data_IF_333464711961
#
_entry.id   IF_333464711961
#
_cell.length_a   1.000
_cell.length_b   1.000
_cell.length_c   1.000
_cell.angle_alpha   90.00
_cell.angle_beta   90.00
_cell.angle_gamma   90.00
#
_symmetry.space_group_name_H-M   'P 1'
#
loop_
_entity.id
_entity.type
_entity.pdbx_description
1 polymer ?
#
# COMPACT_ATOMS: atom_id res chain seq x y z
N UNK A 1 12.42 -32.46 26.36
CA UNK A 1 11.52 -32.05 25.23
C UNK A 1 11.29 -31.04 25.21
N UNK A 2 11.79 -29.90 24.66
CA UNK A 2 11.91 -28.15 24.75
C UNK A 2 10.94 -27.64 24.23
N UNK A 3 9.58 -27.14 24.28
CA UNK A 3 8.48 -26.43 23.41
C UNK A 3 9.50 -25.16 22.27
N UNK A 4 9.19 -25.81 21.56
CA UNK A 4 9.77 -24.65 20.28
C UNK A 4 8.54 -24.03 19.99
N UNK A 5 8.00 -22.89 21.19
CA UNK A 5 6.86 -21.75 21.09
C UNK A 5 8.09 -20.94 20.24
N UNK A 6 7.87 -21.05 18.85
CA UNK A 6 8.05 -20.10 17.47
C UNK A 6 6.68 -19.43 17.89
N UNK A 7 7.33 -18.48 18.87
CA UNK A 7 6.53 -16.76 18.86
C UNK A 7 6.31 -16.21 17.20
N UNK A 8 5.35 -16.75 16.62
CA UNK A 8 5.17 -16.02 15.18
C UNK A 8 5.10 -14.76 15.74
N UNK A 9 5.74 -13.50 15.22
CA UNK A 9 5.36 -12.11 15.11
C UNK A 9 3.34 -12.07 14.84
N UNK A 10 2.93 -11.80 15.95
CA UNK A 10 1.44 -11.65 15.58
C UNK A 10 1.71 -10.36 14.47
N UNK A 11 0.49 -10.31 13.49
CA UNK A 11 0.91 -9.65 12.52
C UNK A 11 -0.35 -8.91 13.05
N UNK A 12 -0.07 -7.31 12.97
CA UNK A 12 -0.93 -6.47 13.38
C UNK A 12 -2.35 -6.41 12.55
N UNK A 13 -2.04 -7.28 11.36
CA UNK A 13 -3.54 -7.55 10.58
C UNK A 13 -4.44 -8.48 11.16
N UNK A 14 -3.70 -9.76 11.91
CA UNK A 14 -3.83 -11.05 12.27
C UNK A 14 -5.22 -10.16 13.63
N UNK A 15 -4.38 -9.60 14.63
CA UNK A 15 -5.22 -9.01 15.61
C UNK A 15 -6.50 -7.89 15.34
N UNK A 16 -6.15 -7.01 14.09
CA UNK A 16 -7.21 -6.35 13.48
C UNK A 16 -7.91 -7.24 12.87
N UNK A 17 -7.96 -8.54 12.49
CA UNK A 17 -8.52 -9.74 11.93
C UNK A 17 -9.82 -10.36 12.83
N UNK A 18 -9.50 -10.06 13.99
CA UNK A 18 -10.11 -10.74 15.34
C UNK A 18 -11.27 -9.97 15.62
N UNK A 19 -10.38 -8.41 15.87
CA UNK A 19 -11.32 -7.09 15.83
C UNK A 19 -12.53 -7.16 15.18
N UNK A 20 -12.11 -7.44 13.81
CA UNK A 20 -13.26 -7.25 13.00
C UNK A 20 -14.06 -7.86 12.53
N UNK A 21 -13.84 -9.34 12.84
CA UNK A 21 -14.75 -10.56 13.50
C UNK A 21 -15.50 -10.58 14.29
N UNK A 22 -15.14 -9.97 15.66
CA UNK A 22 -15.82 -9.69 16.57
C UNK A 22 -16.94 -8.38 16.47
N UNK A 23 -16.65 -7.32 15.72
CA UNK A 23 -17.36 -6.39 15.02
C UNK A 23 -18.67 -6.58 14.21
N UNK A 24 -18.52 -7.23 13.40
CA UNK A 24 -19.24 -7.59 12.68
C UNK A 24 -19.86 -8.68 12.90
N UNK A 25 -19.60 -9.31 13.76
CA UNK A 25 -21.02 -10.30 14.73
C UNK A 25 -21.64 -9.41 15.75
N UNK A 26 -20.94 -8.68 16.45
CA UNK A 26 -22.07 -7.68 17.46
C UNK A 26 -23.01 -6.91 16.84
N UNK A 27 -22.91 -6.41 15.48
CA UNK A 27 -23.45 -5.54 14.91
C UNK A 27 -23.90 -5.96 13.77
N UNK A 28 -23.99 -8.18 13.72
CA UNK A 28 -24.65 -8.70 12.57
C UNK A 28 -24.74 -8.29 11.04
N UNK A 29 -23.73 -7.75 10.67
CA UNK A 29 -23.59 -7.57 9.51
C UNK A 29 -22.91 -8.73 8.56
N UNK A 30 -23.77 -8.66 7.63
CA UNK A 30 -23.73 -10.08 6.53
C UNK A 30 -22.23 -9.85 6.00
N UNK A 31 -21.79 -10.22 4.94
CA UNK A 31 -20.61 -10.19 4.51
C UNK A 31 -21.00 -9.35 2.97
N UNK A 32 -22.08 -9.50 2.55
CA UNK A 32 -22.98 -9.01 1.41
C UNK A 32 -23.14 -7.12 1.64
N UNK A 33 -23.53 -6.53 3.10
CA UNK A 33 -23.58 -5.49 3.56
C UNK A 33 -22.08 -5.09 3.45
N UNK A 34 -21.12 -5.70 4.05
CA UNK A 34 -19.89 -5.00 4.45
C UNK A 34 -18.90 -4.93 3.10
N UNK A 35 -19.48 -5.81 1.99
CA UNK A 35 -18.89 -5.50 0.64
C UNK A 35 -19.56 -4.16 0.33
N UNK A 36 -21.21 -3.86 0.26
CA UNK A 36 -21.80 -2.82 0.03
C UNK A 36 -21.13 -1.82 0.50
N UNK A 37 -20.54 -1.56 1.68
CA UNK A 37 -20.39 -0.48 2.89
C UNK A 37 -18.79 -0.15 2.18
N UNK A 38 -17.94 -0.86 1.90
CA UNK A 38 -16.49 -1.31 1.71
C UNK A 38 -16.03 -1.34 0.31
N UNK A 39 -16.85 -1.30 -0.40
CA UNK A 39 -16.75 -1.68 -1.89
C UNK A 39 -15.88 -2.55 -1.80
N UNK A 40 -15.60 -3.78 -1.29
CA UNK A 40 -14.66 -4.66 -1.23
C UNK A 40 -15.58 -6.13 -2.06
N UNK A 41 -15.11 -6.64 -3.08
CA UNK A 41 -15.89 -7.79 -3.43
C UNK A 41 -16.17 -8.70 -2.37
N UNK A 42 -17.29 -9.75 -2.59
CA UNK A 42 -17.46 -10.49 -1.28
C UNK A 42 -16.63 -11.35 -0.98
N UNK A 43 -15.94 -12.00 -2.12
CA UNK A 43 -15.17 -13.49 -2.17
C UNK A 43 -13.87 -12.94 -1.55
N UNK A 44 -13.08 -11.81 -2.02
CA UNK A 44 -12.18 -11.25 -1.17
C UNK A 44 -12.34 -10.89 0.17
N UNK A 45 -13.16 -10.32 1.21
CA UNK A 45 -13.69 -10.19 2.16
C UNK A 45 -14.05 -11.82 2.60
N UNK A 46 -14.34 -12.97 2.45
CA UNK A 46 -14.77 -13.90 2.47
C UNK A 46 -13.29 -14.69 2.98
N UNK A 47 -12.45 -14.70 1.82
CA UNK A 47 -10.98 -15.09 1.79
C UNK A 47 -10.42 -14.31 2.95
N UNK A 48 -10.17 -12.28 3.18
CA UNK A 48 -9.63 -12.26 3.63
C UNK A 48 -9.81 -12.10 5.50
N UNK A 49 -11.15 -12.52 5.83
CA UNK A 49 -11.61 -12.32 7.10
C UNK A 49 -11.95 -13.84 7.67
N UNK A 50 -12.08 -14.80 6.79
CA UNK A 50 -12.50 -16.22 7.15
C UNK A 50 -11.57 -17.68 7.30
N UNK A 51 -10.56 -16.74 6.04
CA UNK A 51 -9.38 -18.04 5.46
C UNK A 51 -8.04 -17.27 5.87
N UNK A 52 -7.10 -18.19 5.66
CA UNK A 52 -5.89 -18.49 5.95
C UNK A 52 -5.07 -17.25 5.52
N UNK A 53 -5.71 -16.52 4.42
CA UNK A 53 -5.41 -15.29 3.10
C UNK A 53 -5.38 -14.06 4.09
N UNK A 54 -4.41 -13.39 4.03
CA UNK A 54 -4.10 -12.50 4.74
C UNK A 54 -4.58 -11.20 3.93
N UNK A 55 -5.30 -10.17 4.74
CA UNK A 55 -5.68 -9.00 4.61
C UNK A 55 -4.80 -8.09 3.71
N UNK A 56 -4.98 -7.48 2.80
CA UNK A 56 -4.11 -6.38 2.55
C UNK A 56 -4.49 -5.15 3.50
N UNK A 57 -3.45 -4.68 3.84
CA UNK A 57 -4.09 -3.37 4.73
C UNK A 57 -4.95 -2.65 4.24
N UNK A 58 -5.07 -2.07 2.91
CA UNK A 58 -6.03 -1.69 2.15
C UNK A 58 -7.47 -1.65 2.36
N UNK A 59 -7.73 -3.09 2.42
CA UNK A 59 -9.06 -3.52 3.10
C UNK A 59 -9.10 -4.26 4.19
N UNK A 60 -7.96 -3.77 5.25
CA UNK A 60 -8.15 -3.79 6.29
C UNK A 60 -8.44 -2.75 7.13
N UNK A 61 -7.65 -1.46 6.31
CA UNK A 61 -8.47 -0.17 6.01
C UNK A 61 -9.64 0.32 5.99
N UNK A 62 -10.09 -0.14 4.71
CA UNK A 62 -11.42 -0.03 4.96
C UNK A 62 -12.47 -0.63 5.30
N UNK A 63 -12.09 -1.40 5.87
CA UNK A 63 -13.18 -2.76 6.77
C UNK A 63 -12.99 -2.17 8.42
N UNK A 64 -11.97 -1.27 9.15
CA UNK A 64 -11.97 -0.54 9.92
C UNK A 64 -12.13 0.96 10.29
N UNK A 65 -12.36 1.32 8.92
CA UNK A 65 -13.44 2.56 8.89
C UNK A 65 -14.92 2.33 8.76
N UNK A 66 -15.59 1.54 7.86
CA UNK A 66 -16.48 1.14 8.22
C UNK A 66 -17.12 0.45 9.55
N UNK A 67 -15.83 -0.41 10.01
CA UNK A 67 -16.41 -0.77 11.30
C UNK A 67 -15.92 0.26 12.99
N UNK A 68 -15.87 0.80 12.46
CA UNK A 68 -15.09 2.02 13.50
C UNK A 68 -13.94 1.38 14.21
N UNK A 69 -12.69 0.40 13.91
CA UNK A 69 -12.12 0.00 14.57
C UNK A 69 -10.46 0.54 13.92
N UNK A 70 -9.37 0.89 15.09
CA UNK A 70 -7.95 1.81 14.86
C UNK A 70 -7.77 0.46 14.29
N UNK A 71 -6.47 0.39 12.69
CA UNK A 71 -5.46 -0.43 12.79
C UNK A 71 -4.04 0.10 13.70
N UNK A 72 -4.30 -0.33 14.95
CA UNK A 72 -3.16 0.56 16.08
C UNK A 72 -3.56 1.45 16.71
N UNK A 73 -3.18 1.63 17.71
CA UNK A 73 -2.94 2.91 18.62
C UNK A 73 -1.49 3.94 18.53
N UNK A 74 -2.08 5.22 18.29
CA UNK A 74 -0.90 5.95 18.17
C UNK A 74 -0.41 6.09 17.12
N UNK A 75 -0.73 7.56 16.34
CA UNK A 75 -0.40 7.65 14.87
C UNK A 75 -0.70 7.28 13.97
N UNK A 76 -1.20 7.43 13.04
CA UNK A 76 -2.41 6.88 11.95
C UNK A 76 -0.90 6.34 11.08
N UNK A 77 0.05 4.80 10.71
CA UNK A 77 0.81 4.84 9.44
C UNK A 77 0.55 4.89 8.09
N UNK A 78 1.67 5.96 8.03
CA UNK A 78 1.65 6.53 6.56
C UNK A 78 1.84 5.46 5.88
N UNK A 79 0.83 5.50 4.77
CA UNK A 79 1.37 4.18 4.05
C UNK A 79 0.66 4.85 2.56
N UNK A 80 1.70 4.50 1.82
CA UNK A 80 1.75 4.78 0.09
C UNK A 80 1.08 3.45 -0.60
N UNK A 81 0.42 4.15 -1.69
CA UNK A 81 0.14 2.85 -2.87
C UNK A 81 1.29 3.20 -3.57
N UNK A 82 1.24 1.52 -4.06
CA UNK A 82 2.44 1.54 -5.15
C UNK A 82 1.45 1.38 -6.75
N UNK A 83 1.90 2.21 -7.09
CA UNK A 83 1.79 2.75 -8.34
C UNK A 83 2.17 1.37 -9.60
N UNK A 84 1.68 0.63 -10.37
CA UNK A 84 1.91 -0.26 -11.06
C UNK A 84 1.89 -0.38 -12.39
N UNK A 85 1.34 0.81 -12.78
CA UNK A 85 1.19 1.21 -14.32
C UNK A 85 1.32 2.79 -14.75
N UNK A 86 1.90 3.04 -15.65
CA UNK A 86 1.97 4.45 -15.91
C UNK A 86 0.47 5.16 -16.17
N UNK A 87 -0.26 4.95 -16.29
CA UNK A 87 -1.73 5.09 -16.57
C UNK A 87 -2.36 6.19 -15.01
N UNK A 88 -1.77 5.15 -13.99
CA UNK A 88 -2.36 5.27 -12.89
C UNK A 88 -1.32 7.03 -12.36
N UNK A 89 -0.60 7.42 -13.05
CA UNK A 89 0.22 8.20 -12.47
C UNK A 89 -0.45 9.19 -13.03
N UNK A 90 -0.98 9.42 -14.63
CA UNK A 90 -1.80 10.27 -15.27
C UNK A 90 -3.02 10.60 -14.36
N UNK A 91 -4.08 9.16 -13.62
CA UNK A 91 -4.89 9.77 -13.07
C UNK A 91 -4.59 10.48 -11.56
N UNK A 92 -3.40 10.07 -11.18
CA UNK A 92 -2.95 11.05 -9.82
C UNK A 92 -3.34 12.95 -10.33
N UNK A 93 -2.40 13.48 -11.36
CA UNK A 93 -2.97 14.39 -11.54
C UNK A 93 -4.23 15.38 -12.48
N UNK A 94 -5.37 14.26 -12.22
CA UNK A 94 -6.22 14.92 -12.13
C UNK A 94 -7.49 13.96 -11.26
N UNK A 95 -6.81 14.36 -9.89
CA UNK A 95 -7.58 14.05 -9.02
C UNK A 95 -8.52 13.04 -8.52
N UNK A 96 -8.27 11.86 -9.44
CA UNK A 96 -8.58 10.59 -9.47
C UNK A 96 -7.76 10.29 -8.68
N UNK A 97 -8.45 9.44 -7.67
CA UNK A 97 -7.71 8.31 -6.88
C UNK A 97 -7.88 7.21 -7.29
N UNK A 98 -6.99 6.52 -8.35
CA UNK A 98 -6.90 5.06 -9.00
C UNK A 98 -7.32 3.94 -8.04
N UNK A 99 -7.62 3.25 -7.64
CA UNK A 99 -8.06 2.03 -7.16
C UNK A 99 -6.68 1.11 -6.75
N UNK A 100 -6.50 1.23 -5.80
CA UNK A 100 -5.25 0.65 -5.20
C UNK A 100 -5.16 -0.42 -4.04
N UNK A 101 -4.88 -1.78 -5.50
CA UNK A 101 -4.49 -2.97 -4.63
C UNK A 101 -3.28 -3.29 -3.99
N UNK A 102 -2.32 -2.65 -3.89
CA UNK A 102 -1.19 -2.71 -3.35
C UNK A 102 -0.86 -1.36 -2.73
N UNK A 103 -0.18 -1.64 -0.97
CA UNK A 103 0.23 -0.53 -0.10
C UNK A 103 1.52 -0.64 0.11
N UNK A 104 2.03 0.39 0.76
CA UNK A 104 3.92 -0.14 0.94
C UNK A 104 3.59 1.14 2.39
N UNK A 105 4.22 0.76 3.62
CA UNK A 105 4.72 1.49 4.75
C UNK A 105 5.79 2.38 4.31
N UNK A 106 5.40 3.54 5.15
CA UNK A 106 6.59 4.52 4.54
C UNK A 106 7.43 4.89 5.65
N UNK A 107 8.54 5.35 5.65
CA UNK A 107 9.97 5.70 6.64
C UNK A 107 8.71 6.74 7.63
N UNK A 108 9.08 6.99 8.51
CA UNK A 108 8.30 8.15 9.50
C UNK A 108 8.85 9.65 8.65
N UNK A 109 9.99 9.79 8.14
CA UNK A 109 10.57 10.61 7.56
C UNK A 109 10.06 11.15 6.54
N UNK A 110 9.18 10.35 5.67
CA UNK A 110 8.56 10.62 4.11
C UNK A 110 7.00 11.80 4.66
N UNK A 111 6.88 12.93 4.27
CA UNK A 111 5.47 13.57 4.20
C UNK A 111 4.66 13.31 3.01
N UNK A 112 3.52 13.36 3.37
CA UNK A 112 2.52 13.73 2.32
C UNK A 112 2.40 13.49 0.91
N UNK A 113 3.61 13.97 0.18
CA UNK A 113 4.18 13.83 -1.48
C UNK A 113 5.02 13.05 -1.51
N UNK A 114 4.82 11.74 -0.48
CA UNK A 114 5.88 10.58 -1.00
C UNK A 114 4.67 9.75 -1.91
N UNK A 115 5.21 9.33 -2.58
CA UNK A 115 4.63 8.48 -4.01
C UNK A 115 5.53 7.31 -4.18
N UNK A 116 4.97 5.88 -3.93
CA UNK A 116 5.77 4.53 -3.94
C UNK A 116 5.04 4.03 -5.39
N UNK A 117 6.50 3.76 -6.06
CA UNK A 117 6.38 3.18 -7.53
C UNK A 117 6.74 2.03 -7.95
N UNK A 118 6.23 1.13 -8.05
CA UNK A 118 6.92 0.06 -8.74
C UNK A 118 8.19 -0.04 -9.55
N UNK A 119 9.01 -0.84 -9.07
CA UNK A 119 10.74 -0.52 -10.30
C UNK A 119 10.44 -1.26 -11.18
N UNK A 120 9.55 -2.27 -12.09
CA UNK A 120 8.63 -2.58 -12.93
C UNK A 120 8.74 -1.36 -14.05
N UNK A 121 8.19 -0.17 -13.49
CA UNK A 121 7.93 0.73 -14.01
C UNK A 121 9.64 1.51 -14.96
N UNK A 122 10.14 1.55 -13.89
CA UNK A 122 11.55 2.04 -14.69
C UNK A 122 12.11 1.35 -15.81
N UNK A 123 12.92 2.41 -16.40
CA UNK A 123 13.17 1.89 -17.91
C UNK A 123 14.37 0.85 -17.77
N UNK A 124 15.64 1.27 -16.27
CA UNK A 124 16.50 0.27 -16.23
C UNK A 124 16.38 -0.46 -14.99
N UNK A 125 16.78 -1.62 -15.51
CA UNK A 125 16.64 -2.40 -13.54
C UNK A 125 17.82 -2.35 -12.78
N UNK A 126 17.70 -1.33 -12.24
CA UNK A 126 19.07 -0.69 -11.63
C UNK A 126 18.42 -1.14 -10.03
N UNK A 127 16.72 -1.36 -9.83
CA UNK A 127 16.32 -1.60 -8.70
C UNK A 127 16.09 -3.09 -8.46
N UNK A 128 16.70 -3.99 -7.47
CA UNK A 128 15.91 -5.59 -7.48
C UNK A 128 14.21 -6.14 -7.77
N UNK A 129 14.38 -6.79 -8.11
CA UNK A 129 13.04 -7.02 -9.21
C UNK A 129 11.64 -7.12 -7.94
N UNK A 130 12.36 -7.19 -6.68
CA UNK A 130 11.04 -6.70 -5.50
C UNK A 130 11.15 -5.28 -4.75
N UNK A 131 11.58 -3.95 -5.08
CA UNK A 131 11.90 -3.44 -4.76
C UNK A 131 10.47 -2.30 -5.43
N UNK A 132 9.98 -1.75 -4.41
CA UNK A 132 9.21 -0.66 -4.56
C UNK A 132 9.99 1.29 -4.25
N UNK A 133 9.74 1.90 -5.33
CA UNK A 133 10.53 3.25 -5.51
C UNK A 133 10.50 3.81 -4.60
N UNK A 134 10.64 5.10 -3.58
CA UNK A 134 9.71 5.69 -2.85
C UNK A 134 10.23 7.33 -3.87
N UNK A 135 9.41 7.72 -4.16
CA UNK A 135 10.00 9.00 -5.04
C UNK A 135 8.78 10.48 -3.91
N UNK A 136 9.57 11.73 -3.70
CA UNK A 136 9.42 12.87 -3.06
C UNK A 136 9.03 13.58 -4.05
N UNK A 137 7.22 13.99 -4.54
CA UNK A 137 6.45 14.85 -5.49
C UNK A 137 6.91 16.45 -4.96
N UNK A 138 7.15 16.43 -3.73
CA UNK A 138 6.90 18.47 -3.48
C UNK A 138 8.62 18.35 -3.62
N UNK A 139 8.92 19.63 -4.38
CA UNK A 139 9.61 20.18 -4.88
C UNK A 139 11.19 19.37 -4.67
N UNK A 140 11.07 18.75 -6.19
CA UNK A 140 12.21 17.93 -6.64
C UNK A 140 13.14 18.55 -6.88
N UNK A 141 13.99 19.46 -5.89
CA UNK A 141 15.36 20.35 -6.55
C UNK A 141 16.84 20.01 -6.59
N UNK A 142 16.60 18.40 -5.82
CA UNK A 142 17.80 17.97 -5.47
C UNK A 142 17.62 16.66 -5.28
N UNK A 143 18.46 15.76 -5.26
CA UNK A 143 18.51 14.31 -5.41
C UNK A 143 18.62 13.51 -6.65
N UNK A 144 18.21 11.92 -6.26
CA UNK A 144 17.99 11.44 -7.92
C UNK A 144 16.80 11.61 -8.32
N UNK A 145 16.69 12.39 -9.65
CA UNK A 145 15.28 12.69 -10.25
C UNK A 145 15.12 11.39 -10.79
N UNK A 146 14.04 11.38 -11.28
CA UNK A 146 13.30 10.60 -12.21
C UNK A 146 11.83 11.39 -12.93
N UNK A 147 12.45 11.18 -14.56
CA UNK A 147 11.48 11.49 -15.39
C UNK A 147 11.26 10.43 -15.99
N UNK A 148 9.60 10.79 -16.70
CA UNK A 148 8.84 10.05 -17.96
C UNK A 148 9.66 9.89 -18.96
N UNK A 149 10.18 8.59 -19.45
CA UNK A 149 10.67 8.43 -21.10
C UNK A 149 10.39 7.28 -21.99
N UNK A 150 9.61 7.97 -22.68
CA UNK A 150 8.28 6.77 -23.67
C UNK A 150 8.37 5.64 -22.77
N UNK A 151 7.01 5.99 -22.65
CA UNK A 151 6.57 4.77 -21.45
C UNK A 151 7.12 4.17 -20.45
N UNK A 152 8.55 4.55 -19.96
CA UNK A 152 8.48 4.43 -18.47
C UNK A 152 9.35 5.32 -17.57
N UNK A 153 10.27 4.98 -16.72
CA UNK A 153 10.55 6.03 -15.82
C UNK A 153 11.65 6.27 -16.06
N UNK A 154 12.46 6.88 -15.81
CA UNK A 154 14.02 7.02 -16.00
C UNK A 154 14.86 7.72 -14.74
N UNK A 155 16.40 7.40 -14.38
CA UNK A 155 17.00 8.58 -13.38
C UNK A 155 17.68 9.27 -14.29
N UNK A 156 17.60 8.92 -16.06
CA UNK A 156 17.86 10.13 -16.75
C UNK A 156 17.58 11.13 -16.90
N UNK A 157 18.20 12.59 -17.21
CA UNK A 157 17.63 13.01 -18.21
C UNK A 157 16.60 13.32 -19.32
N UNK A 158 15.74 13.21 -19.39
CA UNK A 158 14.99 13.07 -20.81
C UNK A 158 14.27 13.98 -21.31
N UNK A 159 14.49 15.30 -20.85
CA UNK A 159 14.02 16.57 -21.14
C UNK A 159 12.42 17.30 -21.25
N UNK A 160 12.18 16.28 -19.86
CA UNK A 160 10.68 16.42 -19.55
C UNK A 160 10.96 16.69 -18.31
N UNK A 161 9.74 17.39 -17.94
CA UNK A 161 9.36 17.74 -16.03
C UNK A 161 10.11 16.55 -15.05
N UNK A 162 10.80 16.78 -14.04
CA UNK A 162 10.87 15.84 -13.22
C UNK A 162 9.45 15.21 -12.29
N UNK A 163 9.25 13.89 -12.04
CA UNK A 163 7.99 13.78 -11.55
C UNK A 163 8.26 13.75 -9.84
N UNK A 164 9.84 13.16 -10.00
CA UNK A 164 9.63 13.47 -8.01
C UNK A 164 11.25 13.32 -7.92
N UNK A 165 11.90 12.93 -7.01
CA UNK A 165 13.42 13.14 -6.25
C UNK A 165 12.84 11.48 -5.55
N UNK A 166 13.86 10.52 -5.91
CA UNK A 166 14.25 9.67 -5.36
C UNK A 166 14.51 9.62 -3.52
N UNK A 167 13.60 9.40 -3.05
CA UNK A 167 13.77 9.43 -1.06
C UNK A 167 14.10 8.36 -0.60
N UNK A 168 13.81 6.92 -1.29
CA UNK A 168 14.21 5.67 -0.70
C UNK A 168 13.97 4.81 -1.48
N UNK A 169 14.22 3.69 -0.79
CA UNK A 169 13.65 2.03 -1.56
C UNK A 169 13.49 1.29 -0.73
N UNK A 170 12.28 0.86 -0.62
CA UNK A 170 11.35 -0.71 0.33
C UNK A 170 11.46 -1.75 -0.44
N UNK A 171 11.81 -2.78 0.25
CA UNK A 171 11.68 -4.06 -0.15
C UNK A 171 10.23 -4.46 0.02
N UNK A 172 10.00 -5.68 -0.86
CA UNK A 172 8.47 -6.56 -0.50
C UNK A 172 8.98 -7.50 0.50
N UNK A 173 8.90 -7.57 1.56
CA UNK A 173 9.23 -9.25 2.25
C UNK A 173 8.28 -10.38 1.43
N UNK A 174 9.32 -11.20 1.57
CA UNK A 174 8.95 -12.72 0.99
C UNK A 174 7.51 -13.06 1.51
N UNK A 175 6.33 -13.42 0.65
CA UNK A 175 5.34 -14.24 1.24
C UNK A 175 5.75 -15.20 0.71
#
# INVERSE_FOLDING_TARGET
MQAKNLLKPHSVLHEFKLNALRRIRDRKLSISELARITGIKQSTLHRGLFEDRELTFSNAHAIGHALGINLGGGETPRMAPVITGLDQLDALSEGRQPVWDEFILLEPSLDDSALAVDQSLFRQRLFPRRAVVVLQTAHPRRGRLVYPDHGALSLEDSGRSAIGAVAGILFRKNA
#
